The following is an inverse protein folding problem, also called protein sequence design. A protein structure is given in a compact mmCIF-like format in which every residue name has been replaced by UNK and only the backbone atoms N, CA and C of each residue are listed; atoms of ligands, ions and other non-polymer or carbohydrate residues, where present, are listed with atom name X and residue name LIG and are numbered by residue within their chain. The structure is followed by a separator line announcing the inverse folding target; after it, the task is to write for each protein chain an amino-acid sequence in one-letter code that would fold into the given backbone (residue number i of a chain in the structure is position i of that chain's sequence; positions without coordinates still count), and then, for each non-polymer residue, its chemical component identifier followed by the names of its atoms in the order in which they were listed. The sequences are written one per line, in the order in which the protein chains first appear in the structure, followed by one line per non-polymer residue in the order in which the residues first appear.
data_IF_169415444014
#
_entry.id   IF_169415444014
#
_cell.length_a   1.000
_cell.length_b   1.000
_cell.length_c   1.000
_cell.angle_alpha   90.00
_cell.angle_beta   90.00
_cell.angle_gamma   90.00
#
_symmetry.space_group_name_H-M   'P 1'
#
loop_
_entity.id
_entity.type
_entity.pdbx_description
1 polymer ?
#
# COMPACT_ATOMS: atom_id res chain seq x y z
N UNK A 1 54.34 11.87 27.19
CA UNK A 1 53.40 10.95 26.19
C UNK A 1 52.31 10.31 27.33
N UNK A 2 52.16 9.93 28.19
CA UNK A 2 51.39 9.36 29.50
C UNK A 2 49.83 9.93 29.37
N UNK A 3 49.84 11.43 29.26
CA UNK A 3 48.53 11.72 29.25
C UNK A 3 47.86 11.82 27.87
N UNK A 4 48.55 11.52 26.88
CA UNK A 4 48.13 11.60 25.26
C UNK A 4 47.34 10.11 25.59
N UNK A 5 47.91 9.00 26.28
CA UNK A 5 47.12 7.85 25.84
C UNK A 5 46.06 7.71 26.91
N UNK A 6 46.10 8.45 27.81
CA UNK A 6 44.90 8.52 28.86
C UNK A 6 43.64 9.00 28.41
N UNK A 7 44.16 9.99 27.48
CA UNK A 7 42.67 10.66 26.46
C UNK A 7 42.14 9.52 25.94
N UNK A 8 42.99 9.27 24.80
CA UNK A 8 42.85 8.01 24.13
C UNK A 8 42.17 6.78 24.32
N UNK A 9 42.43 6.66 25.27
CA UNK A 9 41.76 5.64 26.33
C UNK A 9 40.33 5.79 26.94
N UNK A 10 39.98 6.85 27.46
CA UNK A 10 39.34 7.50 28.23
C UNK A 10 37.70 7.91 26.52
N UNK A 11 38.34 8.22 25.79
CA UNK A 11 37.79 8.54 24.56
C UNK A 11 37.14 6.84 24.11
N UNK A 12 37.86 6.03 23.58
CA UNK A 12 37.45 4.58 23.34
C UNK A 12 36.59 3.64 24.16
N UNK A 13 36.91 4.39 25.48
CA UNK A 13 36.30 3.50 26.66
C UNK A 13 34.89 4.33 26.25
N UNK A 14 34.51 5.48 26.45
CA UNK A 14 33.01 6.31 26.00
C UNK A 14 32.68 6.13 24.92
N UNK A 15 33.23 5.70 24.04
CA UNK A 15 32.81 5.01 22.22
C UNK A 15 32.20 3.47 22.52
N UNK A 16 33.00 3.37 23.34
CA UNK A 16 32.49 1.12 24.04
C UNK A 16 31.47 1.38 24.60
N UNK A 17 31.40 2.62 25.82
CA UNK A 17 30.55 2.12 27.04
C UNK A 17 29.13 3.05 26.52
N UNK A 18 29.33 3.95 25.21
CA UNK A 18 28.15 4.54 24.42
C UNK A 18 28.04 3.22 23.68
N UNK A 19 27.34 2.29 23.19
CA UNK A 19 27.01 1.58 22.50
C UNK A 19 25.82 2.40 21.26
N UNK A 20 26.78 2.19 20.46
CA UNK A 20 26.11 2.94 19.27
C UNK A 20 24.73 2.66 18.97
N UNK A 21 23.71 2.47 19.83
CA UNK A 21 22.11 2.14 19.99
C UNK A 21 21.89 3.42 18.85
N UNK A 22 20.99 2.85 18.12
CA UNK A 22 20.26 3.47 16.94
C UNK A 22 18.90 3.98 17.36
N UNK A 23 18.98 4.86 17.98
CA UNK A 23 17.48 5.12 18.79
C UNK A 23 16.57 5.00 18.30
N UNK A 24 16.22 5.81 16.71
CA UNK A 24 15.37 5.90 15.76
C UNK A 24 15.11 3.87 15.41
N UNK A 25 15.82 3.67 15.22
CA UNK A 25 15.46 1.94 15.21
C UNK A 25 14.89 1.31 15.96
N UNK A 26 15.43 1.35 17.55
CA UNK A 26 14.66 1.16 18.97
C UNK A 26 13.15 1.24 19.08
N UNK A 27 13.10 3.02 18.76
CA UNK A 27 11.46 3.10 18.95
C UNK A 27 10.57 3.12 18.31
N UNK A 28 11.05 2.37 16.49
CA UNK A 28 10.49 1.73 15.56
C UNK A 28 10.33 0.41 15.91
N UNK A 29 10.84 -0.39 16.33
CA UNK A 29 10.18 -1.81 16.83
C UNK A 29 9.84 -1.89 17.93
N UNK A 30 9.96 -0.65 18.77
CA UNK A 30 9.28 -0.44 20.38
C UNK A 30 7.57 -0.49 19.32
N UNK A 31 7.57 0.34 18.80
CA UNK A 31 6.26 1.06 18.56
C UNK A 31 5.47 -0.56 17.49
N UNK A 32 5.99 -1.66 17.10
CA UNK A 32 5.48 -2.26 16.15
C UNK A 32 5.85 -3.14 17.30
N UNK A 33 6.35 -3.70 18.41
CA UNK A 33 6.44 -4.22 19.37
C UNK A 33 4.60 -4.09 20.43
N UNK A 34 4.58 -3.03 20.51
CA UNK A 34 3.86 -2.01 21.37
C UNK A 34 1.97 -2.39 20.40
N UNK A 35 2.02 -2.23 19.64
CA UNK A 35 1.14 -2.77 18.59
C UNK A 35 0.89 -4.68 18.79
N UNK A 36 1.64 -5.18 18.01
CA UNK A 36 1.94 -6.89 18.58
C UNK A 36 0.88 -7.11 20.38
N UNK A 37 0.86 -6.49 21.58
CA UNK A 37 0.55 -6.88 22.54
C UNK A 37 -0.27 -6.35 23.02
N UNK A 38 -1.01 -5.64 21.91
CA UNK A 38 -2.89 -5.20 22.18
C UNK A 38 -3.41 -6.39 22.08
N UNK A 39 -4.24 -6.92 23.00
CA UNK A 39 -5.15 -7.79 23.50
C UNK A 39 -6.06 -7.45 22.12
N UNK A 40 -6.31 -8.46 21.56
CA UNK A 40 -8.07 -7.78 20.37
C UNK A 40 -9.33 -8.49 21.88
N UNK A 41 -9.52 -8.93 22.31
CA UNK A 41 -10.66 -8.37 23.72
C UNK A 41 -10.67 -6.97 24.60
N UNK A 42 -9.67 -6.58 24.66
CA UNK A 42 -8.99 -5.11 25.31
C UNK A 42 -9.38 -3.88 24.54
N UNK A 43 -10.68 -3.70 24.31
CA UNK A 43 -11.08 -2.63 23.12
C UNK A 43 -10.45 -1.15 23.67
N UNK A 44 -10.13 -1.31 25.08
CA UNK A 44 -9.69 -0.03 25.60
C UNK A 44 -8.52 0.20 25.07
N UNK A 45 -7.65 -0.71 24.76
CA UNK A 45 -6.33 -0.24 24.91
C UNK A 45 -6.36 -0.64 23.11
N UNK A 46 -6.69 -0.84 22.80
CA UNK A 46 -6.97 -0.79 20.99
C UNK A 46 -7.12 0.40 20.74
N UNK A 47 -8.28 1.20 21.48
CA UNK A 47 -8.82 2.73 20.83
C UNK A 47 -7.59 4.05 21.49
N UNK A 48 -6.55 3.21 22.37
CA UNK A 48 -5.34 4.02 22.91
C UNK A 48 -4.43 4.00 21.83
N UNK A 49 -4.05 2.85 21.28
CA UNK A 49 -3.24 2.45 20.69
C UNK A 49 -3.83 2.50 19.09
N UNK A 50 -4.45 2.92 18.74
CA UNK A 50 -5.47 3.87 17.56
C UNK A 50 -5.07 5.10 17.53
N UNK A 51 -5.23 5.66 18.38
CA UNK A 51 -5.19 7.41 19.06
C UNK A 51 -3.83 7.60 19.25
N UNK A 52 -3.00 6.72 19.76
CA UNK A 52 -1.53 6.64 19.54
C UNK A 52 -1.05 6.81 17.64
N UNK A 53 -1.46 5.72 17.16
CA UNK A 53 -0.87 5.69 16.00
C UNK A 53 -1.15 6.82 15.06
N UNK A 54 -2.73 7.18 15.35
CA UNK A 54 -2.71 8.41 14.94
C UNK A 54 -2.42 9.23 14.78
N UNK A 55 -2.17 9.85 15.69
CA UNK A 55 -1.60 11.46 16.35
C UNK A 55 0.23 10.96 15.87
N UNK A 56 0.81 9.59 15.92
CA UNK A 56 2.07 9.58 15.07
C UNK A 56 1.81 10.03 13.53
N UNK A 57 1.31 9.58 12.85
CA UNK A 57 0.77 9.85 11.62
C UNK A 57 -0.02 10.73 11.10
N UNK A 58 -0.79 11.67 11.96
CA UNK A 58 -1.19 12.68 11.10
C UNK A 58 -1.41 14.13 11.99
N UNK A 59 -0.30 13.73 13.35
CA UNK A 59 -0.70 14.81 14.02
C UNK A 59 -1.62 15.00 15.19
N UNK A 60 -2.10 15.37 15.70
CA UNK A 60 -3.76 15.90 17.03
C UNK A 60 -3.56 17.34 16.71
N UNK A 61 -4.79 18.11 17.69
CA UNK A 61 -4.79 19.54 17.76
C UNK A 61 -4.04 20.40 18.42
N UNK A 62 -2.88 20.22 18.95
CA UNK A 62 -1.57 20.46 19.42
C UNK A 62 -0.11 20.30 19.25
N UNK A 63 -0.44 19.48 18.44
CA UNK A 63 0.92 18.15 17.67
C UNK A 63 1.01 17.97 16.58
N UNK A 64 2.15 18.67 15.41
CA UNK A 64 2.59 18.08 14.50
C UNK A 64 2.38 16.45 14.20
N UNK A 65 2.16 15.87 12.74
CA UNK A 65 2.67 14.69 12.83
C UNK A 65 4.10 14.50 13.08
N UNK A 66 4.62 12.94 12.93
CA UNK A 66 6.23 12.47 13.65
C UNK A 66 6.67 13.26 12.58
N UNK A 67 8.15 13.93 12.99
CA UNK A 67 8.95 14.36 11.89
C UNK A 67 9.49 12.66 10.93
N UNK A 68 9.61 11.74 11.81
CA UNK A 68 10.44 10.98 10.74
C UNK A 68 9.44 10.02 9.95
N UNK A 69 9.44 9.70 8.52
CA UNK A 69 8.76 9.70 8.04
C UNK A 69 8.57 7.60 7.96
N UNK A 70 9.61 7.24 8.76
CA UNK A 70 9.60 5.60 9.19
C UNK A 70 8.58 5.48 10.30
N UNK A 71 9.25 6.43 11.23
CA UNK A 71 7.92 6.30 12.49
C UNK A 71 6.30 6.47 12.01
N UNK A 72 6.06 7.20 10.75
CA UNK A 72 4.74 7.45 10.26
C UNK A 72 4.44 6.56 9.37
N UNK A 73 5.00 5.70 8.68
CA UNK A 73 4.85 4.57 7.85
C UNK A 73 4.72 3.37 8.62
N UNK A 74 5.85 3.43 10.04
CA UNK A 74 5.31 2.20 11.28
C UNK A 74 3.73 2.16 12.17
N UNK A 75 3.39 4.12 11.46
CA UNK A 75 1.93 3.83 12.47
C UNK A 75 1.15 4.01 11.35
N UNK A 76 1.05 4.04 10.13
CA UNK A 76 0.35 3.71 9.12
C UNK A 76 0.13 1.68 9.07
N UNK A 77 1.26 1.52 9.40
CA UNK A 77 1.43 -0.12 9.46
C UNK A 77 0.46 -0.49 10.57
N UNK A 78 0.74 0.21 11.68
CA UNK A 78 0.28 -0.19 13.07
C UNK A 78 -1.23 -0.24 12.76
N UNK A 79 -1.90 0.19 12.01
CA UNK A 79 -3.37 0.70 12.28
C UNK A 79 -3.81 -0.26 11.14
N UNK A 80 -3.14 -0.76 10.16
CA UNK A 80 -3.89 -1.45 9.50
C UNK A 80 -3.43 -3.11 10.36
N UNK A 81 -2.53 -3.31 11.11
CA UNK A 81 -2.48 -4.16 12.02
C UNK A 81 -3.28 -4.38 13.22
N UNK A 82 -4.28 -3.52 13.27
CA UNK A 82 -5.01 -3.11 14.20
C UNK A 82 -6.73 -3.66 13.57
N UNK A 83 -6.70 -3.38 12.25
CA UNK A 83 -7.63 -4.02 11.33
C UNK A 83 -9.05 -3.64 11.51
N UNK A 84 -9.03 -2.14 12.07
CA UNK A 84 -10.27 -1.50 12.18
C UNK A 84 -10.57 -0.74 11.16
N UNK A 85 -11.88 -1.06 10.45
CA UNK A 85 -11.92 -0.63 9.23
C UNK A 85 -12.29 1.18 9.28
N UNK A 86 -12.72 2.13 10.33
CA UNK A 86 -13.13 2.61 10.64
C UNK A 86 -11.63 4.14 10.25
N UNK A 87 -10.75 3.29 10.21
CA UNK A 87 -9.18 3.59 10.12
C UNK A 87 -9.02 4.25 7.96
N UNK A 88 -10.25 3.72 7.44
CA UNK A 88 -9.93 3.55 6.12
C UNK A 88 -10.29 5.26 5.56
N UNK A 89 -10.89 6.03 6.24
CA UNK A 89 -10.82 7.49 5.40
C UNK A 89 -9.85 8.14 5.91
N UNK A 90 -9.07 7.81 6.96
CA UNK A 90 -7.58 8.66 7.56
C UNK A 90 -6.92 8.47 6.47
N UNK A 91 -6.43 6.44 5.93
CA UNK A 91 -5.32 5.93 5.15
C UNK A 91 -5.69 6.59 4.25
N UNK A 92 -6.62 6.56 3.30
CA UNK A 92 -7.29 6.90 2.22
C UNK A 92 -6.38 8.35 1.81
N UNK A 93 -6.74 9.59 3.02
CA UNK A 93 -6.56 10.75 2.96
C UNK A 93 -4.61 11.08 3.03
N UNK A 94 -4.17 9.77 3.80
CA UNK A 94 -2.63 10.03 3.45
C UNK A 94 -2.37 9.84 2.52
N UNK A 95 -2.99 8.70 2.04
CA UNK A 95 -2.51 7.77 0.58
C UNK A 95 -2.43 8.85 -0.32
N UNK A 96 -3.86 9.34 -1.04
CA UNK A 96 -4.30 10.22 -1.87
C UNK A 96 -4.94 11.44 -2.01
N UNK A 97 -5.37 12.21 -1.00
CA UNK A 97 -6.38 12.78 -0.05
C UNK A 97 -5.73 14.33 0.69
N UNK A 98 -6.05 15.07 0.70
CA UNK A 98 -5.90 16.48 1.37
C UNK A 98 -4.54 16.14 2.54
N UNK A 99 -4.42 15.22 3.03
CA UNK A 99 -3.39 14.93 3.90
C UNK A 99 -2.06 13.86 3.26
N UNK A 100 -2.04 13.72 2.13
CA UNK A 100 -1.42 12.89 1.26
C UNK A 100 0.31 13.30 1.89
N UNK A 101 0.91 12.33 2.13
CA UNK A 101 2.16 12.32 2.82
C UNK A 101 3.14 12.47 1.76
N UNK A 102 4.52 13.15 1.98
CA UNK A 102 5.46 13.68 0.57
C UNK A 102 6.27 12.59 0.77
N UNK A 103 6.13 11.77 2.30
CA UNK A 103 7.15 9.84 2.36
C UNK A 103 5.99 9.36 1.34
N UNK A 104 6.84 9.16 0.20
CA UNK A 104 6.46 7.37 -0.48
C UNK A 104 6.70 6.06 0.27
N UNK A 105 7.14 6.31 1.29
CA UNK A 105 7.24 5.00 2.03
C UNK A 105 6.01 5.14 2.57
N UNK A 106 5.28 6.03 3.65
CA UNK A 106 4.34 6.15 4.37
C UNK A 106 2.63 6.18 3.30
N UNK A 107 2.96 6.40 1.90
CA UNK A 107 1.69 6.41 1.31
C UNK A 107 1.50 4.79 1.28
N UNK A 108 2.92 4.40 0.69
CA UNK A 108 3.29 2.64 0.80
C UNK A 108 2.31 1.69 1.83
N UNK A 109 3.07 2.38 2.83
CA UNK A 109 2.33 1.54 4.00
C UNK A 109 0.62 2.10 4.46
N UNK A 110 0.39 3.08 3.82
CA UNK A 110 -1.53 3.37 3.80
C UNK A 110 -2.20 2.26 3.23
N UNK A 111 -1.40 2.36 1.46
CA UNK A 111 -1.79 1.70 0.91
C UNK A 111 -1.80 0.27 1.29
N UNK A 112 -0.68 -0.63 1.87
CA UNK A 112 -0.77 -1.99 2.39
C UNK A 112 -1.49 -1.66 3.77
N UNK A 113 -1.65 -1.24 4.15
CA UNK A 113 -2.40 -0.95 5.36
C UNK A 113 -3.97 -1.21 5.03
N UNK A 114 -4.74 -0.26 4.03
CA UNK A 114 -5.75 -0.61 3.68
C UNK A 114 -6.47 -1.94 3.19
N UNK A 115 -5.15 -3.02 2.75
CA UNK A 115 -5.41 -3.68 2.27
C UNK A 115 -5.69 -5.19 3.41
N UNK A 116 -5.16 -4.45 4.64
CA UNK A 116 -5.28 -5.10 5.79
C UNK A 116 -6.39 -5.08 6.69
N UNK A 117 -6.95 -4.10 6.52
CA UNK A 117 -8.17 -3.96 7.51
C UNK A 117 -9.59 -4.54 7.14
N UNK A 118 -10.14 -4.97 8.21
CA UNK A 118 -10.95 -5.91 8.00
C UNK A 118 -12.84 -5.47 8.06
N UNK A 119 -13.09 -5.76 6.73
CA UNK A 119 -14.65 -5.11 6.20
C UNK A 119 -15.53 -6.17 6.58
N UNK A 120 -16.44 -5.79 7.50
CA UNK A 120 -18.02 -7.04 8.04
C UNK A 120 -17.85 -7.48 6.23
N UNK A 121 -18.60 -7.22 5.52
CA UNK A 121 -18.63 -7.65 4.21
C UNK A 121 -18.61 -6.85 2.55
N UNK A 122 -18.99 -7.33 1.56
CA UNK A 122 -18.48 -6.28 0.16
C UNK A 122 -19.62 -4.96 0.45
N UNK A 123 -20.37 -5.06 1.09
CA UNK A 123 -21.58 -3.81 0.99
C UNK A 123 -20.71 -2.83 2.24
N UNK A 124 -20.02 -3.28 2.84
CA UNK A 124 -19.58 -2.75 3.53
C UNK A 124 -19.18 -0.81 3.10
N UNK A 125 -19.71 -0.01 3.47
CA UNK A 125 -19.16 1.85 2.60
C UNK A 125 -17.93 2.07 2.95
N UNK A 126 -17.01 1.71 3.76
CA UNK A 126 -15.64 1.94 4.18
C UNK A 126 -14.87 0.71 3.29
N UNK A 127 -15.14 -0.31 2.78
CA UNK A 127 -14.62 -1.59 1.99
C UNK A 127 -14.81 -0.77 0.62
N UNK A 128 -15.88 -0.32 0.26
CA UNK A 128 -16.67 0.23 -1.49
C UNK A 128 -15.80 1.50 -1.91
N UNK A 129 -15.29 2.13 -0.63
CA UNK A 129 -14.61 3.18 -0.95
C UNK A 129 -13.12 2.80 -0.95
N UNK A 130 -12.38 2.45 -0.58
CA UNK A 130 -10.92 1.76 -0.69
C UNK A 130 -11.31 1.23 -2.15
N UNK A 131 -11.86 -0.01 -2.51
CA UNK A 131 -12.01 -0.06 -3.52
C UNK A 131 -12.15 0.49 -4.86
N UNK A 132 -12.82 1.47 -4.79
CA UNK A 132 -13.07 2.48 -5.70
C UNK A 132 -11.85 3.03 -5.44
N UNK A 133 -11.24 4.00 -4.84
CA UNK A 133 -10.18 4.69 -4.92
C UNK A 133 -8.95 4.18 -4.96
N UNK A 134 -8.84 3.54 -4.71
CA UNK A 134 -7.59 2.47 -5.16
C UNK A 134 -7.77 2.02 -7.01
N UNK A 135 -8.76 1.51 -7.11
CA UNK A 135 -8.78 1.75 -8.62
C UNK A 135 -8.57 2.97 -9.50
N UNK A 136 -9.41 4.21 -9.28
CA UNK A 136 -9.43 4.91 -9.55
C UNK A 136 -7.75 5.69 -9.93
N UNK A 137 -6.58 5.57 -8.61
CA UNK A 137 -5.69 5.90 -8.72
C UNK A 137 -4.50 4.95 -9.17
N UNK A 138 -5.01 4.07 -9.35
CA UNK A 138 -3.77 2.71 -10.18
C UNK A 138 -3.32 3.24 -11.48
N UNK A 139 -4.53 3.63 -12.16
CA UNK A 139 -3.85 4.00 -13.77
C UNK A 139 -3.76 5.32 -13.65
N UNK A 140 -2.73 5.81 -14.41
CA UNK A 140 -2.48 7.34 -13.91
C UNK A 140 -3.39 8.47 -13.76
N UNK A 141 -3.60 9.18 -12.67
CA UNK A 141 -4.56 10.35 -12.87
C UNK A 141 -3.81 11.21 -14.00
N UNK A 142 -4.66 11.56 -14.61
CA UNK A 142 -4.62 12.62 -15.66
C UNK A 142 -4.66 14.19 -14.93
N UNK A 143 -3.82 15.31 -14.98
CA UNK A 143 -3.77 16.22 -14.32
C UNK A 143 -5.03 16.96 -15.93
N UNK A 144 -5.42 18.51 -15.62
CA UNK A 144 -6.56 19.01 -16.07
C UNK A 144 -5.71 19.19 -17.99
N UNK A 145 -4.46 18.75 -17.89
CA UNK A 145 -4.46 18.70 -19.30
C UNK A 145 -4.44 17.32 -20.30
N UNK A 146 -4.56 16.36 -19.41
CA UNK A 146 -4.64 15.23 -19.48
C UNK A 146 -3.06 14.22 -19.49
N UNK A 147 -2.37 14.87 -19.16
CA UNK A 147 -1.49 14.16 -18.83
C UNK A 147 -0.76 13.61 -17.37
N UNK A 148 -0.36 12.44 -17.43
CA UNK A 148 -0.33 11.57 -16.16
C UNK A 148 0.48 12.29 -14.80
N UNK A 149 -0.23 12.85 -13.96
CA UNK A 149 0.10 12.76 -13.03
C UNK A 149 0.98 11.54 -12.33
N UNK A 150 2.14 11.38 -12.41
CA UNK A 150 2.65 10.32 -12.00
C UNK A 150 2.92 10.34 -10.39
N UNK A 151 1.64 9.20 -9.69
CA UNK A 151 1.79 8.45 -8.74
C UNK A 151 3.22 7.47 -8.87
N UNK A 152 4.22 7.52 -7.65
CA UNK A 152 5.26 6.67 -7.68
C UNK A 152 4.95 4.93 -7.98
N UNK A 153 5.22 4.16 -8.56
CA UNK A 153 5.31 2.84 -9.25
C UNK A 153 5.01 1.67 -7.53
N UNK A 154 5.74 2.27 -6.86
CA UNK A 154 6.20 1.28 -5.59
C UNK A 154 4.85 1.93 -4.72
N UNK A 155 3.70 2.87 -4.99
CA UNK A 155 2.66 3.11 -4.27
C UNK A 155 1.64 2.67 -5.09
N UNK A 156 1.56 2.80 -6.17
CA UNK A 156 0.51 2.06 -7.05
C UNK A 156 0.63 0.29 -7.40
N UNK A 157 1.87 -0.29 -7.39
CA UNK A 157 1.91 -1.78 -6.82
C UNK A 157 1.57 -1.94 -5.93
N UNK A 158 1.42 -1.35 -4.15
CA UNK A 158 1.05 -1.36 -3.63
C UNK A 158 -0.41 -1.65 -3.07
N UNK A 159 -0.66 -0.59 -3.65
CA UNK A 159 -2.68 -0.59 -4.17
C UNK A 159 -2.86 -1.72 -4.89
N UNK A 160 -2.64 -2.39 -5.96
CA UNK A 160 -2.75 -3.64 -6.41
C UNK A 160 -2.91 -4.64 -5.55
N UNK A 161 -1.61 -4.76 -4.65
CA UNK A 161 -1.79 -5.44 -3.81
C UNK A 161 -2.65 -5.66 -3.00
N UNK A 162 -3.27 -4.53 -2.53
CA UNK A 162 -4.40 -4.35 -1.13
C UNK A 162 -5.61 -4.91 -1.77
N UNK A 163 -6.27 -4.37 -3.35
CA UNK A 163 -7.04 -4.75 -4.35
C UNK A 163 -7.01 -6.43 -3.92
N UNK A 164 -6.22 -6.97 -4.33
CA UNK A 164 -5.65 -8.47 -4.36
C UNK A 164 -6.15 -8.29 -2.41
N UNK A 165 -5.31 -8.29 -1.65
CA UNK A 165 -5.51 -8.59 -0.13
C UNK A 165 -6.97 -8.64 0.40
N UNK A 166 -7.97 -7.23 -0.20
CA UNK A 166 -9.29 -7.53 -0.12
C UNK A 166 -10.17 -8.38 -0.63
N UNK A 167 -9.54 -8.74 -1.86
CA UNK A 167 -10.36 -9.81 -2.55
C UNK A 167 -11.59 -9.32 -2.92
N UNK A 168 -12.39 -10.50 -3.46
CA UNK A 168 -13.71 -10.79 -3.81
C UNK A 168 -13.87 -10.33 -4.97
N UNK A 169 -14.99 -9.85 -5.65
CA UNK A 169 -15.41 -10.35 -7.24
C UNK A 169 -14.91 -9.07 -7.48
N UNK A 170 -15.27 -7.83 -6.61
CA UNK A 170 -15.30 -6.54 -6.81
C UNK A 170 -13.96 -5.74 -7.00
N UNK A 171 -13.23 -6.60 -6.01
CA UNK A 171 -11.50 -6.24 -6.52
C UNK A 171 -10.87 -6.78 -7.37
N UNK A 172 -11.28 -7.84 -8.01
CA UNK A 172 -11.09 -8.83 -9.18
C UNK A 172 -11.24 -7.68 -10.62
N UNK A 173 -12.75 -7.11 -10.90
CA UNK A 173 -13.64 -6.27 -11.44
C UNK A 173 -12.63 -4.91 -11.94
N UNK A 174 -12.12 -4.24 -10.27
CA UNK A 174 -11.02 -3.38 -10.15
C UNK A 174 -9.62 -3.40 -10.92
N UNK A 175 -9.22 -4.72 -10.31
CA UNK A 175 -7.93 -5.36 -10.94
C UNK A 175 -8.14 -5.25 -12.62
N UNK A 176 -9.58 -5.95 -13.33
CA UNK A 176 -9.37 -5.81 -14.53
C UNK A 176 -9.61 -4.21 -15.59
N UNK A 177 -10.36 -3.72 -14.09
CA UNK A 177 -10.64 -2.25 -15.42
C UNK A 177 -9.35 -1.23 -14.92
N UNK A 178 -8.43 -1.75 -14.36
CA UNK A 178 -6.68 -0.97 -13.79
C UNK A 178 -6.07 -1.56 -15.35
N UNK A 179 -5.89 -2.86 -15.47
CA UNK A 179 -5.28 -3.62 -16.63
C UNK A 179 -5.77 -3.00 -17.53
N UNK A 180 -7.49 -3.11 -17.89
CA UNK A 180 -7.36 -2.59 -19.56
C UNK A 180 -7.41 -0.97 -19.55
N UNK A 181 -7.16 -0.18 -18.46
CA UNK A 181 -6.50 1.10 -18.89
C UNK A 181 -4.88 1.25 -18.75
N UNK A 182 -4.20 0.27 -18.29
CA UNK A 182 -3.01 0.44 -18.37
C UNK A 182 -2.31 0.16 -19.79
N UNK A 183 -3.40 -1.07 -20.38
CA UNK A 183 -3.25 -1.66 -21.76
C UNK A 183 -3.77 -0.44 -22.70
N UNK A 184 -4.94 0.00 -22.53
CA UNK A 184 -4.90 0.98 -23.61
C UNK A 184 -3.49 2.37 -23.66
N UNK A 185 -3.53 2.75 -22.16
CA UNK A 185 -1.94 3.93 -22.22
C UNK A 185 -0.82 3.54 -23.07
N UNK A 186 -0.90 1.77 -23.23
CA UNK A 186 0.51 0.95 -23.43
C UNK A 186 0.15 1.32 -24.86
N UNK A 187 -0.78 0.98 -25.46
CA UNK A 187 -1.14 0.88 -27.06
C UNK A 187 -1.07 2.75 -27.85
N UNK A 188 -1.88 3.33 -27.16
CA UNK A 188 -1.38 4.68 -27.18
C UNK A 188 -0.39 5.38 -26.98
N UNK A 189 0.81 5.13 -26.18
CA UNK A 189 2.34 5.01 -26.26
C UNK A 189 2.98 4.68 -27.19
N UNK A 190 2.08 3.79 -28.23
CA UNK A 190 3.16 3.34 -29.26
C UNK A 190 3.84 4.38 -30.22
N UNK A 191 3.52 5.44 -29.99
CA UNK A 191 4.21 6.61 -30.54
C UNK A 191 5.06 7.39 -30.05
N UNK A 192 5.30 7.58 -28.90
CA UNK A 192 5.48 8.34 -27.42
C UNK A 192 6.58 7.51 -27.00
N UNK A 193 7.58 8.19 -26.19
CA UNK A 193 9.16 7.16 -25.74
C UNK A 193 8.70 7.14 -24.03
N UNK A 194 7.75 6.92 -24.03
CA UNK A 194 7.35 7.21 -22.65
C UNK A 194 6.20 5.81 -22.26
N UNK A 195 5.96 4.37 -22.53
CA UNK A 195 6.02 3.30 -22.14
C UNK A 195 7.09 3.39 -20.62
N UNK A 196 7.28 3.39 -19.59
CA UNK A 196 7.73 2.98 -18.66
C UNK A 196 8.08 1.63 -18.63
N UNK A 197 9.28 1.26 -17.96
CA UNK A 197 9.35 -0.52 -17.77
C UNK A 197 8.38 -1.22 -16.71
N UNK A 198 7.77 0.10 -15.89
CA UNK A 198 6.73 0.09 -14.42
C UNK A 198 5.49 0.09 -15.00
N UNK A 199 4.92 -0.25 -15.95
CA UNK A 199 3.36 0.49 -16.14
C UNK A 199 3.03 -1.16 -16.64
N UNK A 200 4.37 -1.85 -17.47
CA UNK A 200 3.80 -3.23 -17.94
C UNK A 200 4.29 -4.29 -16.77
N UNK A 201 4.81 -3.71 -15.69
CA UNK A 201 5.16 -4.66 -14.44
C UNK A 201 3.83 -4.21 -13.28
N UNK A 202 2.89 -3.52 -13.80
CA UNK A 202 1.67 -3.17 -13.27
C UNK A 202 0.35 -3.47 -13.84
N UNK A 203 0.56 -3.72 -15.10
CA UNK A 203 -0.56 -4.61 -15.96
C UNK A 203 -0.43 -6.27 -15.46
N UNK A 204 0.91 -6.95 -16.05
CA UNK A 204 1.38 -8.22 -15.40
C UNK A 204 0.88 -8.36 -13.58
N UNK A 205 1.32 -7.43 -12.98
CA UNK A 205 0.68 -7.76 -11.35
C UNK A 205 -0.74 -7.56 -11.38
N UNK A 206 -1.64 -6.98 -11.75
CA UNK A 206 -3.04 -7.06 -12.08
C UNK A 206 -3.85 -8.34 -12.57
N UNK A 207 -2.98 -8.83 -14.03
CA UNK A 207 -3.31 -10.32 -14.33
C UNK A 207 -2.96 -11.23 -13.44
N UNK A 208 -2.22 -11.39 -13.10
CA UNK A 208 -1.67 -12.08 -11.98
C UNK A 208 -2.83 -12.34 -10.24
N UNK A 209 -3.15 -10.78 -10.14
CA UNK A 209 -4.05 -10.59 -8.93
C UNK A 209 -5.23 -11.51 -9.60
N UNK A 210 -5.72 -11.20 -10.42
CA UNK A 210 -6.69 -11.80 -11.77
C UNK A 210 -7.32 -13.08 -11.42
N UNK A 211 -5.73 -13.69 -11.51
CA UNK A 211 -5.75 -15.26 -11.66
C UNK A 211 -5.96 -15.29 -9.70
N UNK A 212 -5.53 -15.04 -9.23
CA UNK A 212 -5.14 -15.02 -7.58
C UNK A 212 -6.61 -15.32 -7.21
N UNK A 213 -7.42 -14.13 -7.31
CA UNK A 213 -8.71 -13.82 -7.25
C UNK A 213 -9.86 -15.01 -7.48
N UNK A 214 -9.66 -15.42 -8.75
CA UNK A 214 -10.79 -15.94 -9.33
C UNK A 214 -10.93 -17.78 -9.37
N UNK A 215 -9.07 -17.79 -8.99
CA UNK A 215 -8.84 -19.29 -8.78
C UNK A 215 -8.57 -19.89 -10.38
N UNK A 216 -8.35 -19.31 -11.48
CA UNK A 216 -8.13 -19.45 -12.50
C UNK A 216 -6.31 -20.48 -12.46
N UNK A 217 -5.91 -21.10 -13.11
CA UNK A 217 -4.64 -21.66 -12.92
C UNK A 217 -3.69 -20.76 -13.80
N UNK A 218 -2.30 -20.13 -13.64
CA UNK A 218 -1.75 -19.23 -14.20
C UNK A 218 -1.48 -20.06 -15.45
N UNK A 219 -1.32 -21.42 -15.59
CA UNK A 219 -1.15 -22.18 -16.65
C UNK A 219 -2.47 -21.84 -17.71
N UNK A 220 -3.53 -21.86 -17.89
CA UNK A 220 -4.98 -21.72 -18.03
C UNK A 220 -4.68 -20.09 -18.67
N UNK A 221 -4.82 -18.91 -17.99
CA UNK A 221 -4.22 -17.72 -18.15
C UNK A 221 -2.72 -17.42 -19.22
N UNK A 222 -2.09 -17.96 -18.99
CA UNK A 222 -1.10 -18.14 -19.78
C UNK A 222 -1.17 -18.64 -21.87
N UNK A 223 -2.27 -19.79 -21.22
CA UNK A 223 -2.55 -20.30 -22.44
C UNK A 223 -3.51 -19.53 -23.56
N UNK A 224 -4.51 -19.18 -23.00
CA UNK A 224 -5.05 -18.35 -23.23
C UNK A 224 -4.10 -16.59 -24.21
N UNK A 225 -3.81 -15.95 -23.03
CA UNK A 225 -2.52 -14.89 -23.39
C UNK A 225 -2.34 -15.53 -24.66
N UNK A 226 -1.77 -16.73 -24.49
CA UNK A 226 -0.73 -17.34 -26.03
C UNK A 226 -1.46 -17.38 -27.35
N UNK A 227 -3.08 -17.86 -27.06
CA UNK A 227 -3.73 -18.44 -28.43
C UNK A 227 -4.70 -17.00 -29.04
N UNK A 228 -4.82 -15.76 -28.00
CA UNK A 228 -5.49 -14.85 -28.38
C UNK A 228 -4.58 -13.47 -29.16
N UNK A 229 -3.00 -13.55 -29.01
CA UNK A 229 -1.52 -12.87 -29.87
C UNK A 229 -2.39 -11.63 -29.49
N UNK A 230 -3.21 -11.10 -28.62
CA UNK A 230 -4.50 -9.90 -28.46
C UNK A 230 -4.73 -9.43 -27.07
N UNK A 231 -3.85 -8.95 -26.03
CA UNK A 231 -4.09 -8.58 -25.00
C UNK A 231 -5.71 -8.34 -24.65
N UNK A 232 -6.50 -7.08 -25.59
CA UNK A 232 -7.84 -7.28 -25.61
C UNK A 232 -9.06 -7.82 -25.58
N UNK A 233 -8.00 -9.21 -26.18
CA UNK A 233 -9.75 -10.22 -26.39
C UNK A 233 -9.33 -10.88 -24.90
N UNK A 234 -7.83 -11.13 -24.48
CA UNK A 234 -7.46 -11.72 -23.13
C UNK A 234 -8.00 -11.07 -22.04
N UNK A 235 -8.32 -9.60 -21.92
CA UNK A 235 -8.77 -8.99 -21.13
C UNK A 235 -10.56 -9.36 -21.17
N UNK A 236 -10.80 -9.69 -22.28
CA UNK A 236 -12.25 -9.63 -22.79
C UNK A 236 -12.60 -11.10 -22.06
N UNK A 237 -12.02 -11.81 -22.02
CA UNK A 237 -12.08 -13.14 -21.57
C UNK A 237 -11.89 -13.36 -19.79
N UNK A 238 -10.87 -12.44 -19.42
CA UNK A 238 -11.20 -12.24 -17.83
C UNK A 238 -12.14 -11.73 -17.36
N UNK A 239 -13.12 -10.95 -18.17
CA UNK A 239 -14.45 -10.60 -17.77
C UNK A 239 -15.72 -11.82 -17.58
N UNK A 240 -15.17 -12.85 -18.48
CA UNK A 240 -15.63 -13.86 -18.30
C UNK A 240 -16.04 -14.35 -16.79
N UNK A 241 -14.28 -14.61 -16.56
CA UNK A 241 -13.95 -15.18 -15.54
C UNK A 241 -14.45 -15.15 -14.15
N UNK A 242 -14.17 -13.39 -13.98
CA UNK A 242 -15.06 -12.51 -13.29
C UNK A 242 -15.80 -13.27 -12.47
N UNK A 243 -16.81 -13.13 -14.25
CA UNK A 243 -18.72 -12.84 -13.81
C UNK A 243 -19.29 -14.40 -13.22
N UNK A 244 -18.18 -15.39 -13.40
CA UNK A 244 -18.78 -16.45 -12.70
C UNK A 244 -18.03 -16.38 -11.25
N UNK A 245 -17.45 -15.89 -10.92
CA UNK A 245 -17.32 -15.57 -9.46
C UNK A 245 -18.53 -15.45 -8.40
N UNK A 246 -18.75 -15.58 -7.20
CA UNK A 246 -20.12 -15.47 -6.21
C UNK A 246 -19.99 -14.10 -6.60
N UNK A 247 -21.37 -13.81 -5.75
CA UNK A 247 -21.62 -12.15 -5.40
C UNK A 247 -21.28 -11.65 -3.98
N UNK A 248 -21.35 -12.59 -3.31
CA UNK A 248 -20.80 -12.54 -1.62
C UNK A 248 -20.44 -11.46 -1.28
#
# INVERSE_FOLDING_TARGET
MRCRLLILFAVAVALMLGGCRNAPEEERGDLHRDVQRVDDDNEAERTAMRAKLRAILVGDADNPPDVDPHMRAGAAQGLGDLHDPEDTDLLLDVLMGPLADEGVLVRVECAIALGKLRYPGRMDPHRQEVVLRLRSRVAFDRDDAGQPEETEYLVRSAMVNSLIAIGGRDSAAALHDVASRLYSDLEDSTGALYTNATDRGLLDRCLEGMAELTGVPESEAAQNRFETDDLSKHLDWWTGRIAEMPEN
#
